data_IF_264758627545
#
_entry.id   IF_264758627545
#
_cell.length_a   1.000
_cell.length_b   1.000
_cell.length_c   1.000
_cell.angle_alpha   90.00
_cell.angle_beta   90.00
_cell.angle_gamma   90.00
#
_symmetry.space_group_name_H-M   'P 1'
#
loop_
_entity.id
_entity.type
_entity.pdbx_description
1 polymer ?
#
# COMPACT_ATOMS: atom_id res chain seq x y z
N UNK A 1 -13.43 10.27 10.21
CA UNK A 1 -13.34 8.73 10.24
C UNK A 1 -12.39 8.69 11.10
N UNK A 2 -12.06 7.08 12.20
CA UNK A 2 -11.54 7.27 13.03
C UNK A 2 -10.39 5.91 11.44
N UNK A 3 -9.24 5.65 12.45
CA UNK A 3 -8.06 4.56 11.71
C UNK A 3 -9.00 2.70 12.20
N UNK A 4 -9.66 2.89 13.14
CA UNK A 4 -10.91 1.59 12.91
C UNK A 4 -11.66 1.62 11.83
N UNK A 5 -12.78 3.02 11.33
CA UNK A 5 -13.42 2.27 10.43
C UNK A 5 -12.48 2.39 8.82
N UNK A 6 -11.22 3.01 9.22
CA UNK A 6 -10.69 2.58 7.61
C UNK A 6 -9.97 1.28 7.74
N UNK A 7 -9.59 0.83 8.50
CA UNK A 7 -9.43 -0.80 8.89
C UNK A 7 -10.44 -1.55 7.86
N UNK A 8 -11.67 -1.20 8.83
CA UNK A 8 -13.03 -1.60 8.09
C UNK A 8 -13.26 -2.12 6.73
N UNK A 9 -12.78 -0.59 6.44
CA UNK A 9 -12.96 -0.26 4.78
C UNK A 9 -12.14 -0.83 4.36
N UNK A 10 -10.84 -0.89 4.60
CA UNK A 10 -9.48 -1.77 3.66
C UNK A 10 -9.97 -3.58 3.39
N UNK A 11 -10.50 -3.93 4.83
CA UNK A 11 -10.36 -5.21 4.46
C UNK A 11 -11.89 -5.97 4.11
N UNK A 12 -13.05 -4.68 4.13
CA UNK A 12 -14.50 -5.41 3.22
C UNK A 12 -13.61 -4.89 1.73
N UNK A 13 -12.94 -4.08 1.38
CA UNK A 13 -12.83 -3.83 -0.30
C UNK A 13 -12.03 -4.98 -0.65
N UNK A 14 -10.76 -5.37 0.30
CA UNK A 14 -9.72 -6.46 -0.36
C UNK A 14 -10.62 -7.64 -0.15
N UNK A 15 -11.94 -8.05 0.63
CA UNK A 15 -12.47 -9.60 0.57
C UNK A 15 -13.33 -9.13 -0.90
N UNK A 16 -14.03 -8.21 -1.13
CA UNK A 16 -15.15 -8.19 -2.11
C UNK A 16 -14.13 -8.30 -3.38
N UNK A 17 -12.70 -7.76 -3.65
CA UNK A 17 -12.05 -7.59 -4.57
C UNK A 17 -11.57 -9.33 -5.00
N UNK A 18 -11.24 -9.98 -3.81
CA UNK A 18 -11.21 -11.38 -3.91
C UNK A 18 -12.20 -12.19 -4.46
N UNK A 19 -13.22 -12.29 -3.85
CA UNK A 19 -14.65 -12.85 -3.37
C UNK A 19 -14.78 -12.54 -5.27
N UNK A 20 -14.99 -11.41 -5.76
CA UNK A 20 -15.27 -10.86 -7.45
C UNK A 20 -14.25 -11.76 -8.11
N UNK A 21 -12.94 -12.24 -7.94
CA UNK A 21 -11.78 -12.40 -9.16
C UNK A 21 -12.19 -13.47 -8.94
N UNK A 22 -12.56 -14.14 -7.76
CA UNK A 22 -12.65 -15.69 -7.77
C UNK A 22 -13.83 -16.75 -7.99
N UNK A 23 -14.81 -15.73 -7.76
CA UNK A 23 -16.30 -16.25 -7.88
C UNK A 23 -17.22 -15.82 -8.56
N UNK A 24 -17.11 -14.79 -9.06
CA UNK A 24 -17.73 -14.36 -10.50
C UNK A 24 -17.27 -13.95 -11.97
N UNK A 25 -17.78 -14.20 -12.58
CA UNK A 25 -17.62 -14.43 -14.26
C UNK A 25 -17.34 -12.96 -14.74
N UNK A 26 -18.06 -12.00 -14.40
CA UNK A 26 -17.82 -10.58 -14.15
C UNK A 26 -17.86 -9.74 -13.33
N UNK A 27 -16.12 -9.73 -12.60
CA UNK A 27 -15.94 -9.23 -11.54
C UNK A 27 -15.79 -8.08 -11.74
N UNK A 28 -15.41 -7.12 -12.53
CA UNK A 28 -15.42 -5.60 -13.22
C UNK A 28 -15.72 -4.47 -11.78
N UNK A 29 -17.04 -4.69 -10.84
CA UNK A 29 -16.98 -4.07 -10.50
C UNK A 29 -16.68 -3.74 -8.71
N UNK A 30 -16.58 -5.54 -8.76
CA UNK A 30 -16.21 -5.75 -7.16
C UNK A 30 -14.37 -5.51 -7.02
N UNK A 31 -14.04 -5.72 -8.28
CA UNK A 31 -12.27 -5.54 -8.63
C UNK A 31 -12.18 -3.83 -8.66
N UNK A 32 -12.98 -3.41 -8.94
CA UNK A 32 -12.99 -2.02 -8.51
C UNK A 32 -12.47 -1.24 -7.39
N UNK A 33 -13.74 -1.62 -6.94
CA UNK A 33 -14.30 -1.51 -5.03
C UNK A 33 -12.78 -2.00 -4.46
N UNK A 34 -12.30 -2.85 -5.11
CA UNK A 34 -11.10 -4.00 -4.18
C UNK A 34 -10.14 -2.49 -4.45
N UNK A 35 -9.94 -1.96 -5.17
CA UNK A 35 -8.23 -0.96 -5.59
C UNK A 35 -8.77 0.15 -4.36
N UNK A 36 -9.80 0.45 -3.64
CA UNK A 36 -9.48 0.68 -2.50
C UNK A 36 -8.56 0.55 -1.45
N UNK A 37 -8.85 -0.46 -1.42
CA UNK A 37 -8.09 -1.55 0.20
C UNK A 37 -6.58 -1.14 -0.42
N UNK A 38 -5.88 -1.20 -1.20
CA UNK A 38 -4.45 -0.83 -0.93
C UNK A 38 -4.27 0.57 -0.33
N UNK A 39 -4.23 1.43 -1.47
CA UNK A 39 -4.44 2.88 -0.70
C UNK A 39 -4.41 2.72 0.91
N UNK A 40 -6.06 2.24 0.90
CA UNK A 40 -6.33 2.42 2.62
C UNK A 40 -5.34 1.91 3.68
N UNK A 41 -4.43 0.48 3.23
CA UNK A 41 -3.50 -0.05 4.01
C UNK A 41 -2.23 0.41 3.67
N UNK A 42 -1.53 0.97 2.70
CA UNK A 42 -0.75 2.03 2.60
C UNK A 42 -0.51 3.58 2.89
N UNK A 43 -1.84 3.92 3.29
CA UNK A 43 -1.74 5.20 4.34
C UNK A 43 -1.70 4.41 6.31
N UNK A 44 -2.39 3.36 5.99
CA UNK A 44 -1.99 3.00 7.86
C UNK A 44 -0.99 2.63 8.40
N UNK A 45 -0.22 2.31 7.28
CA UNK A 45 1.09 1.23 7.13
C UNK A 45 1.88 2.86 7.61
N UNK A 46 1.91 3.86 6.67
CA UNK A 46 2.56 5.18 6.89
C UNK A 46 1.83 5.78 8.12
N UNK A 47 0.69 5.78 9.12
CA UNK A 47 0.67 6.65 9.98
C UNK A 47 1.22 5.48 11.07
N UNK A 48 0.69 4.39 11.00
CA UNK A 48 1.52 3.39 12.33
C UNK A 48 3.27 3.01 12.48
N UNK A 49 4.13 3.57 10.93
CA UNK A 49 5.32 4.09 11.20
C UNK A 49 5.92 4.92 11.74
N UNK A 50 4.91 6.42 11.60
CA UNK A 50 5.14 7.28 12.66
C UNK A 50 4.89 7.44 13.77
N UNK A 51 4.53 6.61 14.71
CA UNK A 51 4.14 6.21 16.09
C UNK A 51 6.03 5.52 16.27
N UNK A 52 6.03 4.26 15.64
CA UNK A 52 6.88 3.21 15.69
C UNK A 52 8.63 2.87 15.41
N UNK A 53 9.09 4.42 14.87
CA UNK A 53 10.32 4.52 14.12
C UNK A 53 10.68 5.24 15.40
N UNK A 54 10.13 6.04 15.89
CA UNK A 54 10.92 6.84 16.92
C UNK A 54 11.61 5.83 17.89
N UNK A 55 10.93 4.76 18.73
CA UNK A 55 11.80 3.48 19.07
C UNK A 55 11.77 2.29 18.67
N UNK A 56 12.90 1.97 18.70
CA UNK A 56 13.93 0.84 18.33
C UNK A 56 13.06 -0.32 19.09
N UNK A 57 12.71 -0.75 20.23
CA UNK A 57 11.80 -1.59 20.45
C UNK A 57 10.52 -2.26 19.74
N UNK A 58 9.99 -0.60 19.40
CA UNK A 58 8.93 -0.62 18.72
C UNK A 58 8.47 -0.84 17.61
N UNK A 59 9.86 -0.42 16.73
CA UNK A 59 10.31 -0.54 15.40
C UNK A 59 10.71 -2.16 14.77
N UNK A 60 11.46 -2.60 15.94
CA UNK A 60 11.88 -4.24 15.81
C UNK A 60 10.65 -5.38 15.89
N UNK A 61 9.90 -4.67 17.18
CA UNK A 61 8.56 -5.72 16.55
C UNK A 61 7.48 -5.47 15.48
N UNK A 62 7.65 -4.55 15.35
CA UNK A 62 6.56 -3.92 13.87
C UNK A 62 7.06 -4.65 12.53
N UNK A 63 8.51 -4.56 12.42
CA UNK A 63 9.22 -4.85 11.53
C UNK A 63 9.50 -6.71 11.19
N UNK A 64 9.28 -7.61 12.54
CA UNK A 64 9.12 -8.76 12.73
C UNK A 64 7.79 -9.54 12.85
N UNK A 65 6.81 -8.72 13.01
CA UNK A 65 5.19 -8.99 12.83
C UNK A 65 5.30 -8.32 11.27
N UNK A 66 5.70 -7.77 10.98
CA UNK A 66 5.44 -7.65 9.15
C UNK A 66 6.16 -9.04 8.10
N UNK A 67 7.63 -8.90 8.89
CA UNK A 67 7.87 -10.54 8.13
C UNK A 67 7.40 -11.53 8.68
N UNK A 68 6.74 -12.21 9.86
CA UNK A 68 6.21 -13.30 10.03
C UNK A 68 5.22 -13.07 9.27
N UNK A 69 4.10 -12.01 8.76
CA UNK A 69 2.60 -12.38 8.50
C UNK A 69 3.59 -12.18 6.92
N UNK A 70 4.74 -11.77 6.41
CA UNK A 70 4.79 -11.94 4.51
C UNK A 70 4.87 -13.52 4.91
N UNK A 71 5.75 -14.23 5.36
CA UNK A 71 6.01 -15.35 5.21
C UNK A 71 4.51 -16.35 5.46
N UNK A 72 3.80 -16.21 6.37
CA UNK A 72 2.64 -17.01 6.37
C UNK A 72 1.37 -16.27 5.78
N UNK A 73 1.53 -15.38 4.80
CA UNK A 73 0.27 -14.78 4.25
C UNK A 73 0.80 -15.64 2.54
N UNK A 74 2.34 -15.95 2.21
CA UNK A 74 2.84 -16.09 1.02
C UNK A 74 1.86 -17.30 0.60
N UNK A 75 2.16 -18.76 1.47
CA UNK A 75 1.52 -19.74 0.74
C UNK A 75 0.07 -19.84 1.01
N UNK A 76 -0.83 -18.96 1.79
CA UNK A 76 -2.14 -18.68 1.74
C UNK A 76 -2.70 -17.98 0.40
N UNK A 77 -1.57 -17.45 0.15
CA UNK A 77 -2.01 -16.40 -1.29
C UNK A 77 -1.71 -17.33 -2.60
N UNK A 78 -0.60 -18.08 -2.28
CA UNK A 78 -0.43 -19.23 -3.66
C UNK A 78 -1.30 -19.81 -3.66
N UNK A 79 -2.27 -20.83 -2.65
CA UNK A 79 -3.32 -21.10 -2.95
C UNK A 79 -4.35 -20.38 -3.25
N UNK A 80 -4.78 -19.04 -3.23
CA UNK A 80 -5.17 -18.03 -3.40
C UNK A 80 -5.51 -17.93 -5.00
N UNK A 81 -4.10 -17.55 -5.45
CA UNK A 81 -3.96 -17.53 -7.13
C UNK A 81 -4.18 -18.60 -7.61
N UNK A 82 -2.95 -19.80 -7.30
CA UNK A 82 -2.90 -20.90 -8.36
C UNK A 82 -3.86 -22.07 -7.87
N UNK A 83 -4.56 -22.13 -6.79
CA UNK A 83 -5.65 -23.11 -6.03
C UNK A 83 -4.51 -24.72 -5.84
N UNK A 84 -4.60 -25.91 -6.60
CA UNK A 84 -4.07 -26.69 -6.31
C UNK A 84 -2.12 -26.96 -6.69
N UNK A 85 -2.24 -25.96 -7.70
CA UNK A 85 -0.81 -26.04 -8.39
C UNK A 85 0.23 -25.48 -7.66
N UNK A 86 0.68 -25.07 -6.48
CA UNK A 86 1.11 -24.49 -5.49
C UNK A 86 2.63 -24.41 -5.79
N UNK A 87 2.96 -25.44 -6.17
CA UNK A 87 4.20 -26.27 -6.09
C UNK A 87 4.99 -25.59 -7.58
N UNK A 88 4.42 -24.96 -8.39
CA UNK A 88 5.53 -24.48 -9.61
C UNK A 88 5.58 -22.78 -9.61
N UNK A 89 4.76 -22.23 -8.72
CA UNK A 89 4.81 -20.96 -8.89
C UNK A 89 4.87 -19.89 -7.56
N UNK A 90 5.43 -20.55 -6.65
CA UNK A 90 6.24 -19.75 -5.55
C UNK A 90 7.31 -18.68 -6.01
N UNK A 91 7.06 -18.33 -6.92
CA UNK A 91 8.32 -17.33 -7.22
C UNK A 91 7.07 -16.44 -8.22
N UNK A 92 6.20 -16.52 -9.08
CA UNK A 92 5.72 -15.86 -9.93
C UNK A 92 4.57 -14.46 -9.05
N UNK A 93 4.08 -14.80 -7.98
CA UNK A 93 3.36 -14.13 -7.74
C UNK A 93 3.51 -13.59 -6.04
N UNK A 94 3.71 -12.29 -5.64
CA UNK A 94 3.95 -12.21 -4.35
C UNK A 94 2.58 -11.65 -3.37
N UNK A 95 2.76 -11.81 -2.44
CA UNK A 95 1.57 -11.37 -1.29
C UNK A 95 1.77 -9.93 -0.97
N UNK A 96 0.58 -9.15 -0.81
CA UNK A 96 0.98 -7.72 -0.60
C UNK A 96 1.51 -7.89 0.53
N UNK A 97 1.22 -8.83 1.48
CA UNK A 97 2.12 -8.41 2.94
C UNK A 97 3.79 -7.97 2.46
N UNK A 98 4.23 -8.89 1.40
CA UNK A 98 5.48 -8.58 1.15
C UNK A 98 6.13 -7.17 0.33
N UNK A 99 5.10 -6.21 -0.13
CA UNK A 99 4.88 -5.12 -0.58
C UNK A 99 5.10 -3.98 0.43
N UNK A 100 3.79 -4.58 1.35
CA UNK A 100 3.71 -3.73 2.60
C UNK A 100 5.05 -3.68 3.39
N UNK A 101 5.82 -4.78 3.23
CA UNK A 101 7.06 -4.84 4.27
C UNK A 101 8.31 -4.08 3.79
N UNK A 102 8.04 -4.15 2.38
CA UNK A 102 9.11 -3.56 1.67
C UNK A 102 8.88 -1.78 1.50
N UNK A 103 7.58 -1.61 1.39
CA UNK A 103 6.86 0.01 1.81
C UNK A 103 7.37 0.48 3.48
N UNK A 104 7.01 -0.58 4.52
CA UNK A 104 7.58 -0.39 5.73
C UNK A 104 9.52 0.17 5.89
N UNK A 105 9.80 -0.77 5.46
CA UNK A 105 11.58 -0.64 5.24
C UNK A 105 12.48 0.29 4.45
N UNK A 106 11.57 0.69 3.17
CA UNK A 106 11.95 1.85 2.53
C UNK A 106 11.72 3.10 3.59
N UNK A 107 10.22 3.33 3.69
CA UNK A 107 10.06 4.34 4.99
C UNK A 107 10.99 4.45 5.82
N UNK A 108 11.35 3.29 6.50
CA UNK A 108 12.64 3.74 7.56
C UNK A 108 14.01 4.05 6.98
N UNK A 109 14.51 3.24 5.40
CA UNK A 109 15.35 3.69 4.64
C UNK A 109 15.55 5.22 4.39
N UNK A 110 14.32 5.62 3.94
CA UNK A 110 13.50 7.02 4.05
C UNK A 110 14.44 8.22 4.73
N UNK A 111 13.62 8.08 6.40
CA UNK A 111 13.91 8.34 7.34
C UNK A 111 15.03 8.26 7.73
N UNK A 112 15.93 7.32 7.53
CA UNK A 112 17.57 7.20 7.76
C UNK A 112 18.53 8.23 7.27
N UNK A 113 17.90 8.17 6.15
CA UNK A 113 18.95 9.02 5.23
C UNK A 113 18.86 10.60 5.02
N UNK A 114 17.10 11.03 5.61
CA UNK A 114 16.68 12.07 5.65
C UNK A 114 15.88 12.46 6.26
N UNK A 115 16.46 12.46 8.11
CA UNK A 115 15.67 13.01 9.12
C UNK A 115 14.99 14.49 8.61
N UNK A 116 13.66 14.63 8.63
CA UNK A 116 12.78 15.64 8.57
C UNK A 116 13.28 16.92 9.33
N UNK A 117 13.79 16.67 10.34
CA UNK A 117 14.06 17.76 11.48
C UNK A 117 15.31 18.21 11.47
N UNK A 118 16.09 17.65 10.43
CA UNK A 118 17.39 18.47 10.14
C UNK A 118 17.70 19.67 9.08
N UNK A 119 18.08 20.68 9.19
CA UNK A 119 18.03 21.86 8.22
C UNK A 119 18.96 21.73 7.13
N UNK A 120 19.41 20.12 6.62
CA UNK A 120 20.25 20.19 5.61
C UNK A 120 20.41 21.11 4.30
N UNK A 121 21.96 21.57 4.06
CA UNK A 121 21.97 21.56 3.15
C UNK A 121 21.35 21.20 1.69
N UNK A 122 21.00 21.79 0.54
CA UNK A 122 20.43 21.45 -0.34
C UNK A 122 21.59 21.04 -1.00
N UNK A 123 22.68 20.84 -1.09
CA UNK A 123 23.44 19.77 -2.02
C UNK A 123 23.88 18.63 -1.23
N UNK A 124 23.45 18.12 -0.38
CA UNK A 124 22.90 17.09 0.73
C UNK A 124 21.92 16.31 0.31
N UNK A 125 21.31 17.32 0.08
CA UNK A 125 19.66 16.79 -0.29
C UNK A 125 19.45 16.32 -1.50
N UNK A 126 20.37 16.87 -3.25
CA UNK A 126 20.72 15.83 -3.72
C UNK A 126 21.17 15.04 -4.45
N UNK A 127 22.27 14.66 -3.20
CA UNK A 127 23.09 13.61 -3.71
C UNK A 127 22.65 12.65 -3.02
N UNK A 128 21.10 12.33 -2.03
CA UNK A 128 20.79 11.85 -1.58
C UNK A 128 19.32 10.97 -2.34
N UNK A 129 19.05 12.46 -3.00
CA UNK A 129 17.88 11.84 -4.04
C UNK A 129 18.48 10.85 -5.28
N UNK A 130 19.60 11.05 -5.31
CA UNK A 130 20.48 10.03 -6.98
C UNK A 130 20.15 8.93 -6.21
N UNK A 131 20.60 8.60 -4.79
CA UNK A 131 20.86 7.15 -4.09
C UNK A 131 19.60 6.70 -3.90
N UNK A 132 18.84 7.70 -3.17
CA UNK A 132 17.42 7.07 -3.17
C UNK A 132 17.03 6.50 -4.94
N UNK A 133 16.90 7.35 -5.67
CA UNK A 133 16.31 7.01 -6.95
C UNK A 133 17.03 5.60 -7.68
N UNK A 134 18.24 5.36 -7.15
CA UNK A 134 19.37 4.03 -7.56
C UNK A 134 18.62 3.10 -6.72
N UNK A 135 18.91 2.85 -5.44
CA UNK A 135 18.49 2.07 -4.66
C UNK A 135 16.84 1.72 -4.95
N UNK A 136 15.74 2.57 -5.70
CA UNK A 136 14.46 2.44 -6.24
C UNK A 136 14.30 1.89 -7.25
N UNK A 137 15.43 2.13 -8.34
CA UNK A 137 15.51 1.39 -9.36
C UNK A 137 15.85 -0.09 -9.09
N UNK A 138 16.77 -0.62 -8.32
CA UNK A 138 17.07 -1.66 -7.59
C UNK A 138 16.31 -2.36 -7.00
N UNK A 139 14.80 -1.87 -6.58
CA UNK A 139 14.46 -2.84 -5.90
C UNK A 139 13.23 -3.02 -7.01
N UNK A 140 12.76 -2.41 -7.70
CA UNK A 140 11.85 -2.28 -9.31
C UNK A 140 12.72 -3.66 -9.65
N UNK A 141 13.48 -3.37 -9.97
CA UNK A 141 14.14 -4.64 -10.85
C UNK A 141 14.07 -5.99 -10.12
N UNK A 142 14.33 -5.81 -9.03
CA UNK A 142 14.32 -7.31 -7.86
C UNK A 142 12.95 -7.57 -8.50
N UNK A 143 11.83 -6.57 -7.69
CA UNK A 143 10.47 -6.92 -7.46
C UNK A 143 10.10 -7.24 -8.88
N UNK A 144 10.45 -7.04 -9.97
CA UNK A 144 10.59 -7.53 -11.51
C UNK A 144 10.53 -8.50 -11.71
N UNK A 145 11.74 -9.26 -11.01
CA UNK A 145 12.08 -10.50 -11.19
C UNK A 145 11.76 -11.94 -10.55
N UNK A 146 11.03 -11.00 -9.23
CA UNK A 146 10.01 -11.59 -8.47
C UNK A 146 8.52 -11.87 -8.40
N UNK A 147 8.36 -11.42 -9.98
CA UNK A 147 6.54 -11.07 -9.95
C UNK A 147 5.57 -10.56 -9.33
N UNK A 148 6.38 -9.76 -8.14
CA UNK A 148 5.57 -9.06 -7.21
C UNK A 148 4.44 -8.33 -8.12
N UNK A 149 2.86 -8.92 -7.13
CA UNK A 149 1.76 -8.33 -7.88
C UNK A 149 1.42 -6.98 -8.13
N UNK A 150 2.50 -6.00 -6.92
CA UNK A 150 2.50 -4.77 -6.88
C UNK A 150 3.69 -4.00 -6.57
N UNK A 151 4.16 -3.83 -8.15
CA UNK A 151 4.80 -3.33 -8.45
C UNK A 151 5.91 -2.31 -7.32
N UNK A 152 6.75 -2.63 -7.61
CA UNK A 152 7.62 -1.06 -6.65
C UNK A 152 6.95 0.54 -6.95
N UNK A 153 5.98 0.69 -7.14
CA UNK A 153 5.19 1.86 -7.47
C UNK A 153 5.02 2.21 -5.97
N UNK A 154 4.35 1.20 -5.69
CA UNK A 154 3.43 0.86 -4.10
C UNK A 154 4.05 0.99 -2.62
N UNK A 155 5.54 1.35 -2.52
CA UNK A 155 6.44 1.81 -1.73
C UNK A 155 6.83 3.48 -2.01
N UNK A 156 6.37 3.54 -3.08
CA UNK A 156 6.46 4.91 -3.23
C UNK A 156 5.39 5.82 -2.76
N UNK A 157 4.15 5.05 -2.99
CA UNK A 157 2.87 5.47 -2.32
C UNK A 157 2.67 5.50 -0.45
N UNK A 158 3.40 4.50 -0.15
CA UNK A 158 3.91 4.73 1.32
C UNK A 158 4.30 5.24 2.20
N UNK A 159 5.70 6.15 1.32
CA UNK A 159 6.08 7.06 1.79
C UNK A 159 5.81 8.41 1.09
N UNK A 160 5.24 8.65 0.05
CA UNK A 160 4.02 9.67 0.05
C UNK A 160 3.20 10.28 1.10
N UNK A 161 2.39 9.33 1.16
CA UNK A 161 1.50 9.32 2.50
C UNK A 161 2.23 9.58 3.78
N UNK A 162 3.62 8.84 4.41
CA UNK A 162 4.51 9.44 5.30
C UNK A 162 4.78 10.84 5.05
N UNK A 163 5.07 11.17 4.37
CA UNK A 163 5.93 12.64 4.16
C UNK A 163 4.41 13.92 4.16
N UNK A 164 3.16 13.28 3.63
CA UNK A 164 2.12 13.56 3.71
C UNK A 164 1.45 14.31 4.73
N UNK A 165 1.80 12.84 5.73
CA UNK A 165 1.00 12.68 7.23
C UNK A 165 2.00 13.60 8.35
N UNK A 166 3.25 13.62 7.75
CA UNK A 166 4.47 14.94 8.43
C UNK A 166 3.91 15.99 8.88
N UNK A 167 4.03 16.67 7.03
CA UNK A 167 3.56 17.71 6.65
C UNK A 167 2.34 18.34 7.52
N UNK A 168 1.15 17.60 7.32
CA UNK A 168 0.10 18.09 8.13
C UNK A 168 -0.22 18.01 9.17
N UNK A 169 0.07 17.58 10.13
CA UNK A 169 0.72 17.12 11.60
C UNK A 169 0.74 18.48 12.21
N UNK A 170 1.82 19.16 11.19
CA UNK A 170 2.48 20.61 11.73
C UNK A 170 1.35 21.92 11.24
N UNK A 171 1.14 21.51 10.85
CA UNK A 171 -0.04 22.30 10.00
C UNK A 171 -1.70 22.07 10.77
N UNK A 172 -2.07 21.47 11.56
CA UNK A 172 -3.36 20.94 12.04
C UNK A 172 -3.65 21.75 13.33
N UNK A 173 -2.81 23.45 13.51
CA UNK A 173 -3.04 24.26 14.62
C UNK A 173 -3.81 25.34 13.99
N UNK A 174 -4.30 25.21 13.09
CA UNK A 174 -5.05 26.08 12.42
C UNK A 174 -6.55 25.74 12.05
N UNK A 175 -7.40 26.06 12.96
CA UNK A 175 -9.00 25.36 12.68
C UNK A 175 -9.48 25.95 11.48
N UNK A 176 -9.06 25.80 10.06
CA UNK A 176 -9.84 25.30 8.91
C UNK A 176 -11.44 24.53 8.81
N UNK A 177 -12.56 25.09 8.91
CA UNK A 177 -13.65 24.26 8.22
C UNK A 177 -13.22 23.18 7.45
N UNK A 178 -12.28 23.61 6.66
CA UNK A 178 -12.22 23.26 5.27
C UNK A 178 -10.98 22.49 5.22
N UNK A 179 -10.83 22.04 6.65
CA UNK A 179 -9.31 21.05 6.31
C UNK A 179 -9.27 19.75 5.70
N UNK A 180 -10.81 19.05 5.22
CA UNK A 180 -10.62 17.82 4.88
C UNK A 180 -10.71 18.16 3.31
N UNK A 181 -10.89 19.42 2.22
CA UNK A 181 -11.06 19.44 0.88
C UNK A 181 -9.39 19.57 0.51
N UNK A 182 -8.68 20.77 1.45
CA UNK A 182 -6.93 20.89 1.29
C UNK A 182 -6.27 19.36 0.99
N UNK A 183 -6.29 18.25 2.14
CA UNK A 183 -6.49 17.23 2.70
C UNK A 183 -6.75 16.32 1.08
N UNK A 184 -7.55 16.01 0.75
CA UNK A 184 -8.47 15.62 -0.39
C UNK A 184 -7.55 16.20 -1.33
N UNK A 185 -7.25 17.44 -1.87
CA UNK A 185 -6.66 17.83 -2.89
C UNK A 185 -5.19 17.38 -3.05
N UNK A 186 -4.56 16.93 -1.97
CA UNK A 186 -3.40 16.58 -1.71
C UNK A 186 -3.23 15.11 -2.01
N UNK A 187 -3.81 14.54 -1.80
CA UNK A 187 -4.08 13.03 -1.72
C UNK A 187 -4.59 13.00 -3.27
N UNK A 188 -5.47 13.62 -4.12
CA UNK A 188 -5.76 13.90 -5.63
C UNK A 188 -3.58 14.04 -6.33
N UNK A 189 -3.28 14.82 -5.82
CA UNK A 189 -2.12 15.28 -6.28
C UNK A 189 -0.88 14.22 -6.16
N UNK A 190 -1.23 13.32 -4.95
CA UNK A 190 -0.56 12.31 -4.78
C UNK A 190 -0.57 11.16 -5.70
N UNK A 191 -1.66 10.75 -5.97
CA UNK A 191 -2.19 9.71 -6.57
C UNK A 191 -2.02 10.46 -8.46
N UNK A 192 -2.24 11.69 -8.84
CA UNK A 192 -2.29 11.82 -10.04
C UNK A 192 -0.91 12.17 -10.39
N UNK A 193 0.44 12.02 -9.40
CA UNK A 193 1.61 11.89 -9.46
C UNK A 193 1.81 10.55 -9.68
N UNK A 194 1.64 9.83 -8.40
CA UNK A 194 1.77 8.37 -8.34
C UNK A 194 1.50 7.24 -10.26
N UNK A 195 -0.33 7.23 -10.00
CA UNK A 195 -0.67 6.71 -11.42
C UNK A 195 0.42 6.99 -12.58
N UNK A 196 0.84 8.10 -13.21
CA UNK A 196 1.32 7.88 -14.10
C UNK A 196 3.07 7.10 -13.70
N UNK A 197 3.71 7.34 -12.66
CA UNK A 197 5.06 6.81 -12.65
C UNK A 197 4.37 4.99 -12.60
N UNK A 198 3.85 4.31 -12.26
CA UNK A 198 3.45 3.65 -11.55
C UNK A 198 3.38 2.54 -13.58
N UNK A 199 2.29 3.41 -14.10
CA UNK A 199 2.29 3.16 -15.15
C UNK A 199 3.34 3.20 -16.17
N UNK A 200 3.99 4.06 -16.47
CA UNK A 200 5.18 4.27 -17.25
C UNK A 200 6.23 3.17 -16.82
N UNK A 201 6.38 2.82 -15.56
CA UNK A 201 7.05 1.53 -15.36
C UNK A 201 6.54 0.46 -16.00
N UNK A 202 5.27 0.12 -15.30
CA UNK A 202 4.28 -1.07 -15.97
C UNK A 202 5.01 -1.24 -17.62
N UNK A 203 4.99 0.15 -18.36
CA UNK A 203 4.96 0.02 -19.69
C UNK A 203 6.47 -0.97 -20.28
N UNK A 204 7.81 -0.51 -19.24
CA UNK A 204 8.57 -0.73 -19.34
C UNK A 204 9.16 -2.41 -19.25
N UNK A 205 8.46 -2.67 -18.36
CA UNK A 205 8.61 -4.12 -17.88
C UNK A 205 7.20 -4.91 -18.19
N UNK A 206 6.52 -4.39 -18.63
CA UNK A 206 5.13 -5.44 -19.14
C UNK A 206 5.21 -5.31 -20.41
N UNK A 207 3.75 -6.06 -20.47
CA UNK A 207 3.50 -5.94 -22.57
C UNK A 207 3.12 -5.10 -22.71
N UNK A 208 3.94 -4.65 -24.03
CA UNK A 208 4.04 -3.06 -24.76
C UNK A 208 2.94 -3.07 -25.06
N UNK A 209 1.74 -2.31 -23.93
CA UNK A 209 -0.11 -1.80 -24.54
C UNK A 209 0.53 -0.54 -24.80
N UNK A 210 -0.17 0.06 -25.98
CA UNK A 210 -0.08 1.64 -26.76
C UNK A 210 -0.74 2.08 -25.74
N UNK A 211 -0.02 3.41 -25.60
CA UNK A 211 -0.31 4.26 -24.55
C UNK A 211 -1.80 4.49 -24.27
N UNK A 212 -2.41 4.45 -25.66
CA UNK A 212 -4.10 5.02 -25.70
C UNK A 212 -4.81 3.39 -25.13
N UNK A 213 -4.44 2.36 -25.88
CA UNK A 213 -5.28 1.39 -24.59
C UNK A 213 -4.95 1.15 -23.61
N UNK A 214 -4.28 1.53 -22.80
CA UNK A 214 -3.77 2.18 -21.70
C UNK A 214 -4.72 3.18 -20.95
N UNK A 215 -4.48 4.42 -21.34
CA UNK A 215 -5.59 5.23 -21.43
C UNK A 215 -6.93 4.76 -20.82
N UNK A 216 -7.48 3.42 -22.03
CA UNK A 216 -8.85 3.19 -21.90
C UNK A 216 -9.25 2.80 -20.86
N UNK A 217 -8.21 1.57 -20.58
CA UNK A 217 -8.05 0.17 -19.65
C UNK A 217 -8.12 0.33 -18.31
N UNK A 218 -7.39 1.74 -17.58
CA UNK A 218 -6.59 2.30 -16.74
C UNK A 218 -7.78 3.55 -16.47
N UNK A 219 -8.70 4.42 -16.91
CA UNK A 219 -9.51 5.21 -16.45
C UNK A 219 -10.27 5.34 -15.29
N UNK A 220 -11.07 3.87 -15.43
CA UNK A 220 -12.12 3.84 -14.51
C UNK A 220 -11.30 3.93 -12.92
N UNK A 221 -9.53 3.02 -12.81
CA UNK A 221 -9.11 3.08 -11.73
C UNK A 221 -8.63 4.41 -11.32
N UNK A 222 -8.97 5.50 -12.03
CA UNK A 222 -8.57 6.86 -11.37
C UNK A 222 -9.80 7.38 -10.67
N UNK A 223 -10.79 6.88 -11.34
CA UNK A 223 -12.23 7.02 -10.26
C UNK A 223 -11.81 6.30 -8.81
N UNK A 224 -11.43 5.79 -8.81
CA UNK A 224 -11.51 4.45 -7.73
C UNK A 224 -10.19 5.08 -6.37
N UNK A 225 -9.01 5.64 -6.85
CA UNK A 225 -8.14 6.26 -7.10
C UNK A 225 -8.52 7.93 -5.75
N UNK A 226 -9.58 8.27 -6.48
CA UNK A 226 -10.16 9.53 -6.67
C UNK A 226 -11.28 9.50 -5.41
N UNK A 227 -11.75 8.23 -5.07
CA UNK A 227 -12.40 7.67 -4.22
C UNK A 227 -12.07 7.37 -2.77
N UNK A 228 -10.65 6.63 -2.91
CA UNK A 228 -9.98 6.43 -1.89
C UNK A 228 -9.09 7.51 -1.70
N UNK A 229 -8.87 8.75 -2.28
CA UNK A 229 -8.77 9.80 -1.78
C UNK A 229 -9.14 10.96 -0.82
N UNK A 230 -10.79 10.91 -1.00
CA UNK A 230 -11.75 11.27 -0.65
C UNK A 230 -11.89 10.63 1.04
N UNK A 231 -11.71 9.21 1.04
CA UNK A 231 -12.19 8.62 2.52
C UNK A 231 -11.22 9.02 2.64
N UNK A 232 -9.49 8.42 2.60
CA UNK A 232 -8.89 8.94 3.28
C UNK A 232 -8.27 10.76 4.00
N UNK A 233 -8.61 11.40 3.12
CA UNK A 233 -9.10 13.01 3.49
C UNK A 233 -9.90 13.03 4.89
N UNK A 234 -10.79 12.79 5.44
CA UNK A 234 -11.62 12.30 6.43
C UNK A 234 -11.25 11.58 7.67
N UNK A 235 -9.66 10.89 7.27
CA UNK A 235 -8.89 9.95 8.37
C UNK A 235 -8.35 11.22 9.88
N UNK A 236 -8.87 10.83 10.74
CA UNK A 236 -8.59 12.22 11.92
C UNK A 236 -7.18 11.33 12.68
N UNK A 237 -6.77 10.92 12.28
CA UNK A 237 -5.14 9.67 13.18
C UNK A 237 -5.69 9.38 14.21
N UNK A 238 -7.14 8.95 14.41
CA UNK A 238 -7.51 9.13 16.41
C UNK A 238 -7.55 7.24 16.07
N UNK A 239 -6.78 6.21 16.60
CA UNK A 239 -7.65 5.03 16.95
C UNK A 239 -8.32 4.99 17.79
N UNK A 240 -9.65 4.88 17.35
CA UNK A 240 -11.49 4.55 18.65
C UNK A 240 -11.42 3.46 19.24
N UNK A 241 -10.80 2.29 18.58
CA UNK A 241 -10.82 1.15 19.27
C UNK A 241 -9.36 0.38 18.72
N UNK A 242 -8.97 -0.01 20.64
CA UNK A 242 -7.67 -0.61 21.11
C UNK A 242 -7.96 -2.11 21.47
N UNK A 243 -9.07 -2.45 21.55
CA UNK A 243 -9.08 -4.06 21.97
C UNK A 243 -8.44 -5.17 21.15
N UNK A 244 -7.57 -5.63 22.19
CA UNK A 244 -6.71 -7.23 21.56
C UNK A 244 -6.83 -7.71 20.30
N UNK A 245 -8.38 -8.67 21.06
CA UNK A 245 -8.97 -9.11 19.82
C UNK A 245 -9.16 -8.58 18.20
N UNK A 246 -9.73 -7.31 18.45
CA UNK A 246 -9.78 -6.80 16.94
C UNK A 246 -8.41 -6.29 16.22
N UNK A 247 -6.81 -6.61 17.42
CA UNK A 247 -5.33 -6.14 16.75
C UNK A 247 -5.21 -7.30 15.87
N UNK A 248 -5.42 -8.26 16.82
CA UNK A 248 -5.13 -9.79 16.13
C UNK A 248 -6.35 -10.02 15.18
N UNK A 249 -7.50 -9.88 15.03
CA UNK A 249 -8.00 -9.77 13.80
C UNK A 249 -7.67 -9.38 12.56
N UNK A 250 -7.69 -8.02 12.25
CA UNK A 250 -6.74 -6.93 11.40
C UNK A 250 -5.93 -7.88 11.16
N UNK A 251 -5.06 -8.09 11.89
CA UNK A 251 -3.61 -8.29 11.55
C UNK A 251 -3.54 -9.95 11.14
N UNK A 252 -4.20 -10.76 11.13
CA UNK A 252 -4.50 -12.26 10.86
C UNK A 252 -5.72 -12.10 9.53
N UNK A 253 -5.99 -10.91 9.15
CA UNK A 253 -7.34 -11.16 8.54
C UNK A 253 -6.91 -11.26 7.24
N UNK A 254 -5.73 -10.71 6.62
CA UNK A 254 -5.19 -11.06 5.08
C UNK A 254 -4.91 -12.73 4.98
N UNK A 255 -4.01 -12.79 5.73
CA UNK A 255 -3.33 -14.92 5.27
C UNK A 255 -4.85 -15.58 5.95
N UNK A 256 -5.91 -15.12 6.74
CA UNK A 256 -7.04 -16.07 6.95
C UNK A 256 -7.85 -16.17 5.98
N UNK A 257 -8.27 -14.97 5.57
CA UNK A 257 -9.63 -14.92 3.94
C UNK A 257 -8.85 -15.61 2.75
N UNK A 258 -7.26 -15.62 2.95
CA UNK A 258 -6.94 -15.99 1.52
C UNK A 258 -6.80 -17.16 1.56
N UNK A 259 -6.64 -18.02 2.67
CA UNK A 259 -6.58 -18.93 2.99
C UNK A 259 -7.96 -19.92 2.98
N UNK A 260 -9.32 -19.38 3.30
CA UNK A 260 -10.37 -19.90 3.43
C UNK A 260 -11.04 -19.51 1.89
N UNK A 261 -10.71 -18.81 1.07
CA UNK A 261 -10.92 -18.52 -0.26
C UNK A 261 -10.14 -19.19 -1.02
N UNK A 262 -8.62 -19.35 -0.75
CA UNK A 262 -7.89 -20.56 -1.81
C UNK A 262 -7.93 -22.22 -1.04
N UNK A 263 -8.88 -22.58 -0.11
CA UNK A 263 -9.31 -23.86 -0.20
C UNK A 263 -10.85 -24.00 -0.59
N UNK A 264 -11.68 -23.02 -0.81
CA UNK A 264 -12.81 -22.85 -1.67
C UNK A 264 -12.81 -23.50 -3.26
N UNK A 265 -11.41 -22.75 -3.39
CA UNK A 265 -11.42 -22.90 -4.99
C UNK A 265 -10.48 -24.15 -5.04
N UNK A 266 -9.78 -24.35 -3.99
CA UNK A 266 -9.28 -26.20 -4.13
C UNK A 266 -9.98 -27.20 -4.42
N UNK A 267 -11.04 -27.12 -3.77
CA UNK A 267 -12.29 -28.37 -3.31
C UNK A 267 -12.93 -28.49 -4.15
#
# INVERSE_FOLDING_TARGET
>A
MTGFVLRIIAMATMLLDHIGWNFIDNPMLLTWIGRIAFPCYAFLLAEGFFFVFKDRRRLLKHVSTLILLAVISEPCYDLLEFGSNIGSSFMEAQSVMITLLLGFLWMSLTELLFPTNEKKSDKIQRKYIIVLACAYLLIGFTNYKMEANFNFAWPLLAIAFYRYLRYSRNEEKTENKWWWAKRFWVLVWIFAVYLPIYFWVKSWFGDGYALLGWVRNYFPWIGWHILAALILSFSNGKLWYHKKWFKIFYTLFYPVHALIIGLLIAL
#
